data_IF_147340033924
#
_entry.id   IF_147340033924
#
_cell.length_a   1.000
_cell.length_b   1.000
_cell.length_c   1.000
_cell.angle_alpha   90.00
_cell.angle_beta   90.00
_cell.angle_gamma   90.00
#
_symmetry.space_group_name_H-M   'P 1'
#
loop_
_entity.id
_entity.type
_entity.pdbx_description
1 polymer ?
#
# COMPACT_ATOMS: atom_id res chain seq x y z
N UNK A 1 5.58 29.65 -21.70
CA UNK A 1 4.39 28.98 -21.29
C UNK A 1 4.55 28.13 -22.39
N UNK A 2 4.40 26.87 -21.12
CA UNK A 2 3.29 25.80 -21.35
C UNK A 2 3.72 24.82 -19.91
N UNK A 3 2.45 25.51 -19.06
CA UNK A 3 2.04 24.31 -18.08
C UNK A 3 2.45 23.16 -18.24
N UNK A 4 3.04 22.15 -17.39
CA UNK A 4 3.22 20.63 -17.45
C UNK A 4 1.77 20.01 -16.48
N UNK A 5 0.72 19.50 -17.50
CA UNK A 5 -0.22 18.90 -17.15
C UNK A 5 0.03 17.74 -16.53
N UNK A 6 0.35 18.00 -15.19
CA UNK A 6 0.11 17.11 -13.97
C UNK A 6 -1.17 16.06 -14.45
N UNK A 7 -1.13 15.11 -14.98
CA UNK A 7 -2.86 14.44 -15.03
C UNK A 7 -2.96 13.87 -13.92
N UNK A 8 -3.83 13.89 -13.11
CA UNK A 8 -3.97 13.68 -11.88
C UNK A 8 -4.95 12.47 -12.30
N UNK A 9 -3.51 10.63 -11.62
CA UNK A 9 -4.03 9.47 -11.85
C UNK A 9 -5.33 9.58 -11.06
N UNK A 10 -6.36 9.33 -11.76
CA UNK A 10 -7.50 8.93 -11.05
C UNK A 10 -7.01 7.19 -10.45
N UNK A 11 -6.69 7.27 -8.98
CA UNK A 11 -6.93 6.07 -8.56
C UNK A 11 -8.13 5.49 -7.94
N UNK A 12 -9.26 5.77 -9.51
CA UNK A 12 -10.10 4.43 -9.12
C UNK A 12 -9.77 3.77 -9.54
N UNK A 13 -10.39 2.43 -8.91
CA UNK A 13 -10.29 0.98 -9.13
C UNK A 13 -10.90 0.49 -10.13
N UNK A 14 -9.85 0.80 -11.09
CA UNK A 14 -9.49 0.31 -12.48
C UNK A 14 -9.22 -1.18 -12.41
N UNK A 15 -10.35 -2.21 -12.99
CA UNK A 15 -9.84 -3.31 -12.48
C UNK A 15 -8.48 -3.62 -13.81
N UNK A 16 -7.77 -4.35 -12.95
CA UNK A 16 -6.30 -3.97 -12.81
C UNK A 16 -5.69 -5.07 -14.20
N UNK A 17 -6.63 -5.57 -14.58
CA UNK A 17 -6.54 -6.92 -15.77
C UNK A 17 -6.75 -6.07 -16.99
N UNK A 18 -7.13 -4.79 -16.72
CA UNK A 18 -7.43 -4.21 -18.33
C UNK A 18 -6.65 -3.09 -18.63
N UNK A 19 -5.05 -2.88 -18.58
CA UNK A 19 -4.59 -1.53 -18.81
C UNK A 19 -4.64 -2.02 -20.49
N UNK A 20 -4.75 -0.20 -21.24
CA UNK A 20 -5.18 -0.51 -22.36
C UNK A 20 -5.32 -1.56 -23.28
N UNK A 21 -6.29 -2.64 -23.11
CA UNK A 21 -6.37 -3.21 -24.19
C UNK A 21 -6.84 -3.62 -25.40
N UNK A 22 -7.13 -2.27 -25.92
CA UNK A 22 -7.07 -1.81 -27.24
C UNK A 22 -5.59 -1.76 -28.15
N UNK A 23 -4.27 -1.98 -27.22
CA UNK A 23 -3.37 -2.25 -27.99
C UNK A 23 -3.56 -3.51 -28.77
N UNK A 24 -4.18 -4.53 -28.20
CA UNK A 24 -3.89 -5.91 -28.75
C UNK A 24 -4.69 -5.64 -30.24
N UNK A 25 -5.65 -4.79 -30.61
CA UNK A 25 -6.61 -4.81 -31.39
C UNK A 25 -6.42 -3.92 -32.71
N UNK A 26 -4.68 -3.48 -32.46
CA UNK A 26 -4.00 -2.36 -33.43
C UNK A 26 -3.98 -3.55 -34.56
N UNK A 27 -3.37 -3.04 -35.77
CA UNK A 27 -2.95 -3.86 -36.89
C UNK A 27 -1.50 -3.78 -36.14
N UNK A 28 -1.02 -5.04 -36.31
CA UNK A 28 0.29 -5.96 -36.51
C UNK A 28 0.89 -5.24 -34.81
N UNK A 29 0.32 -5.19 -33.76
CA UNK A 29 0.66 -4.87 -32.71
C UNK A 29 1.50 -5.86 -31.91
N UNK A 30 1.31 -7.36 -32.17
CA UNK A 30 2.37 -8.51 -31.64
C UNK A 30 3.34 -8.16 -32.32
N UNK A 31 3.84 -7.59 -33.73
CA UNK A 31 5.35 -7.24 -34.08
C UNK A 31 6.08 -5.86 -33.50
N UNK A 32 4.71 -5.49 -32.89
CA UNK A 32 5.94 -4.38 -31.82
C UNK A 32 6.36 -4.83 -30.18
N UNK A 33 6.82 -3.96 -29.46
CA UNK A 33 7.05 -4.08 -28.23
C UNK A 33 5.93 -3.44 -27.36
N UNK A 34 4.99 -2.65 -27.88
CA UNK A 34 3.89 -2.50 -27.27
C UNK A 34 2.90 -3.23 -26.19
N UNK A 35 2.86 -4.51 -26.85
CA UNK A 35 2.24 -5.56 -25.35
C UNK A 35 2.83 -5.68 -24.47
N UNK A 36 4.02 -6.21 -24.54
CA UNK A 36 5.12 -6.58 -23.57
C UNK A 36 5.03 -5.32 -22.60
N UNK A 37 4.89 -3.57 -23.46
CA UNK A 37 5.33 -2.61 -22.25
C UNK A 37 4.05 -2.56 -21.05
N UNK A 38 3.12 -2.36 -22.05
CA UNK A 38 1.58 -2.66 -21.05
C UNK A 38 1.66 -3.74 -19.92
N UNK A 39 1.93 -5.05 -20.64
CA UNK A 39 2.25 -6.00 -19.55
C UNK A 39 3.17 -5.78 -18.23
N UNK A 40 4.33 -5.18 -18.49
CA UNK A 40 5.25 -4.20 -17.52
C UNK A 40 5.05 -3.64 -16.55
N UNK A 41 3.40 -2.87 -17.39
CA UNK A 41 3.09 -1.51 -16.05
C UNK A 41 2.27 -2.38 -15.71
N UNK A 42 1.80 -3.38 -15.54
CA UNK A 42 0.54 -4.53 -15.08
C UNK A 42 1.06 -5.05 -13.78
N UNK A 43 2.34 -5.96 -14.06
CA UNK A 43 3.32 -6.16 -13.52
C UNK A 43 4.05 -5.12 -12.08
N UNK A 44 4.16 -4.12 -12.39
CA UNK A 44 4.60 -2.98 -11.23
C UNK A 44 3.35 -2.50 -10.51
N UNK A 45 1.99 -2.70 -11.25
CA UNK A 45 0.87 -2.39 -10.56
C UNK A 45 0.54 -3.63 -9.23
N UNK A 46 0.42 -4.29 -9.54
CA UNK A 46 0.74 -6.10 -8.84
C UNK A 46 1.87 -6.10 -7.48
N UNK A 47 3.01 -5.95 -7.88
CA UNK A 47 3.38 -5.64 -7.31
C UNK A 47 3.62 -4.45 -6.24
N UNK A 48 3.25 -3.20 -6.58
CA UNK A 48 2.75 -1.96 -5.56
C UNK A 48 1.51 -2.95 -4.82
N UNK A 49 0.41 -3.55 -5.33
CA UNK A 49 -0.41 -3.54 -4.61
C UNK A 49 -0.26 -4.83 -3.46
N UNK A 50 0.27 -5.63 -3.56
CA UNK A 50 1.35 -6.61 -2.48
C UNK A 50 1.92 -5.80 -1.53
N UNK A 51 3.13 -4.77 -2.00
CA UNK A 51 3.36 -4.00 -0.82
C UNK A 51 2.69 -3.11 -0.25
N UNK A 52 1.41 -2.57 -0.49
CA UNK A 52 0.53 -2.05 0.32
C UNK A 52 -0.13 -2.86 1.30
N UNK A 53 -0.34 -4.09 0.61
CA UNK A 53 -0.73 -5.43 1.32
C UNK A 53 -0.01 -5.80 2.45
N UNK A 54 1.31 -5.97 2.44
CA UNK A 54 2.13 -6.70 3.18
C UNK A 54 2.15 -5.19 4.61
N UNK A 55 2.15 -4.12 3.71
CA UNK A 55 2.25 -2.90 4.69
C UNK A 55 1.33 -2.84 5.75
N UNK A 56 0.02 -3.02 5.26
CA UNK A 56 -1.07 -2.89 5.99
C UNK A 56 -0.95 -4.09 7.16
N UNK A 57 -0.27 -5.69 6.73
CA UNK A 57 0.11 -6.16 7.80
C UNK A 57 0.09 -6.25 8.56
N UNK A 58 1.52 -5.54 8.58
CA UNK A 58 2.83 -5.22 9.24
C UNK A 58 2.47 -3.82 10.29
N UNK A 59 1.49 -2.93 10.08
CA UNK A 59 1.21 -2.02 10.61
C UNK A 59 -0.12 -3.11 11.73
N UNK A 60 -1.08 -3.74 11.52
CA UNK A 60 -2.06 -4.15 11.69
C UNK A 60 -1.16 -5.27 13.17
N UNK A 61 -0.13 -5.90 12.92
CA UNK A 61 0.90 -6.45 13.27
C UNK A 61 1.40 -5.53 14.65
N UNK A 62 1.93 -4.66 14.41
CA UNK A 62 2.69 -3.95 15.55
C UNK A 62 1.70 -3.06 15.78
N UNK A 63 0.54 -2.61 15.64
CA UNK A 63 -0.49 -2.52 16.72
C UNK A 63 -1.13 -3.62 17.14
N UNK A 64 -1.40 -4.80 17.44
CA UNK A 64 -1.33 -6.05 18.39
C UNK A 64 -0.14 -6.23 18.90
N UNK A 65 0.71 -6.30 18.99
CA UNK A 65 2.16 -6.47 19.70
C UNK A 65 2.56 -5.27 20.68
N UNK A 66 2.20 -4.08 20.29
CA UNK A 66 2.12 -3.16 20.93
C UNK A 66 1.02 -3.29 22.16
N UNK A 67 -0.25 -3.47 22.08
CA UNK A 67 -1.53 -3.82 22.84
C UNK A 67 -0.86 -4.76 23.58
N UNK A 68 -0.70 -6.13 23.48
CA UNK A 68 0.06 -6.84 24.51
C UNK A 68 1.02 -6.31 25.29
N UNK A 69 2.28 -5.97 24.43
CA UNK A 69 2.91 -5.52 24.98
C UNK A 69 2.35 -4.45 26.95
N UNK A 70 1.63 -3.37 26.24
CA UNK A 70 1.03 -2.43 27.17
C UNK A 70 0.69 -3.76 28.31
N UNK A 71 -0.44 -4.68 28.05
CA UNK A 71 -1.10 -5.45 28.95
C UNK A 71 -0.20 -6.41 29.96
N UNK A 72 1.33 -6.51 29.73
CA UNK A 72 2.27 -7.53 30.02
C UNK A 72 2.94 -6.58 31.05
N UNK A 73 2.71 -5.29 30.34
CA UNK A 73 3.21 -4.49 31.75
C UNK A 73 2.43 -3.93 32.73
N UNK A 74 1.06 -4.32 32.72
CA UNK A 74 -0.19 -3.48 33.62
C UNK A 74 -0.26 -5.13 34.22
N UNK A 75 0.28 -6.21 33.60
CA UNK A 75 0.23 -6.97 34.38
C UNK A 75 1.44 -7.40 35.88
N UNK A 76 2.53 -7.15 35.18
CA UNK A 76 3.70 -7.04 35.81
C UNK A 76 4.01 -5.95 36.93
N UNK A 77 3.09 -4.64 36.54
CA UNK A 77 3.72 -3.52 37.41
C UNK A 77 2.57 -2.56 37.77
N UNK A 78 1.48 -3.33 37.47
CA UNK A 78 -0.28 -2.72 38.02
C UNK A 78 -0.76 -1.79 36.69
N UNK A 79 -1.99 -1.52 36.71
CA UNK A 79 -2.50 -0.72 35.39
C UNK A 79 -1.94 0.92 35.79
N UNK A 80 -2.35 1.03 37.16
CA UNK A 80 -2.23 2.49 37.99
C UNK A 80 -0.57 3.33 37.31
N UNK A 81 -0.41 2.16 37.74
CA UNK A 81 1.80 2.50 37.60
C UNK A 81 2.28 2.94 35.80
N UNK A 82 1.36 2.38 35.08
CA UNK A 82 1.56 1.99 33.73
C UNK A 82 0.64 3.24 33.29
N UNK A 83 0.20 3.98 33.57
CA UNK A 83 -0.87 4.93 33.47
C UNK A 83 0.13 6.23 34.08
N UNK A 84 0.48 6.09 35.20
CA UNK A 84 1.24 7.58 35.79
C UNK A 84 2.52 7.60 34.73
N UNK A 85 3.19 6.14 34.33
CA UNK A 85 4.46 6.71 33.89
C UNK A 85 3.90 7.29 32.33
N UNK A 86 3.03 6.55 31.66
CA UNK A 86 2.43 7.43 30.33
C UNK A 86 1.83 8.52 30.79
N UNK A 87 1.33 9.31 31.78
CA UNK A 87 1.29 10.88 32.09
C UNK A 87 2.65 11.25 32.26
N UNK A 88 3.60 11.03 32.61
CA UNK A 88 4.92 11.74 32.76
C UNK A 88 5.46 11.82 31.74
N UNK A 89 5.39 10.65 30.17
CA UNK A 89 5.70 10.61 29.21
C UNK A 89 4.99 11.93 28.17
N UNK A 90 4.09 12.41 28.68
CA UNK A 90 3.27 13.39 27.89
C UNK A 90 2.57 12.27 26.75
N UNK A 91 2.30 11.06 26.91
CA UNK A 91 1.68 9.99 25.93
C UNK A 91 0.27 9.64 25.68
#
# INVERSE_FOLDING_TARGET
MKAGHIAKVNTGEFPMSKIMPWIDELPEAAKTDFPARRDGIVAMLDEAAELVRKAEELRAKAYFTGCTLEGDAKAHWSGQAVEEAKARVRW
#
